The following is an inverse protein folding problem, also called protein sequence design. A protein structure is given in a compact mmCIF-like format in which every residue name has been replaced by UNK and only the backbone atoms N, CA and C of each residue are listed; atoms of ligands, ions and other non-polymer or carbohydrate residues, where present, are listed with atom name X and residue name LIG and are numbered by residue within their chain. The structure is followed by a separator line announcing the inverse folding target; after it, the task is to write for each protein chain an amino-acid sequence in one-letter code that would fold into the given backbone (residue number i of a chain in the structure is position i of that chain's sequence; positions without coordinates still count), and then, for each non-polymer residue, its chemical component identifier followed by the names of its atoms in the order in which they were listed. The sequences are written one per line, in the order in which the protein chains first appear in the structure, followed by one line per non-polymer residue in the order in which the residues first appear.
data_IF_777140930620
#
_entry.id   IF_777140930620
#
_cell.length_a   1.000
_cell.length_b   1.000
_cell.length_c   1.000
_cell.angle_alpha   90.00
_cell.angle_beta   90.00
_cell.angle_gamma   90.00
#
_symmetry.space_group_name_H-M   'P 1'
#
loop_
_entity.id
_entity.type
_entity.pdbx_description
1 polymer ?
#
# COMPACT_ATOMS: atom_id res chain seq x y z
N UNK A 1 -3.86 0.23 16.04
CA UNK A 1 -3.61 1.43 14.76
C UNK A 1 -4.13 2.32 15.71
N UNK A 2 -4.33 2.79 16.73
CA UNK A 2 -3.89 4.33 17.76
C UNK A 2 -2.08 4.25 18.11
N UNK A 3 -1.01 3.17 17.53
CA UNK A 3 0.06 3.42 18.58
C UNK A 3 0.99 4.23 17.82
N UNK A 4 0.92 4.68 16.71
CA UNK A 4 1.46 5.40 15.80
C UNK A 4 0.83 6.77 15.12
N UNK A 5 0.28 7.19 15.36
CA UNK A 5 0.23 8.92 15.21
C UNK A 5 1.11 9.83 16.24
N UNK A 6 1.35 8.96 17.57
CA UNK A 6 2.69 9.77 18.41
C UNK A 6 3.45 9.96 17.79
N UNK A 7 3.75 10.60 16.93
CA UNK A 7 5.09 11.53 16.63
C UNK A 7 5.08 12.95 16.08
N UNK A 8 4.71 13.76 16.49
CA UNK A 8 4.78 15.12 16.93
C UNK A 8 3.81 15.77 17.61
N UNK A 9 4.17 16.50 19.08
CA UNK A 9 3.67 17.02 19.69
C UNK A 9 3.50 18.22 19.05
N UNK A 10 1.99 18.94 18.88
CA UNK A 10 1.43 20.15 19.66
C UNK A 10 0.45 20.48 19.34
N UNK A 11 -0.62 20.69 20.02
CA UNK A 11 -2.08 20.88 19.71
C UNK A 11 -3.12 20.39 18.88
N UNK A 12 -2.81 19.87 18.55
CA UNK A 12 -3.91 18.96 17.35
C UNK A 12 -4.80 17.58 18.02
N UNK A 13 -4.17 17.40 18.77
CA UNK A 13 -4.37 15.90 19.40
C UNK A 13 -5.86 15.60 19.75
N UNK A 14 -6.49 16.24 20.48
CA UNK A 14 -7.91 16.67 20.66
C UNK A 14 -9.14 16.94 19.71
N UNK A 15 -8.35 17.46 18.76
CA UNK A 15 -9.62 18.25 17.71
C UNK A 15 -9.53 17.50 16.42
N UNK A 16 -8.81 16.42 16.41
CA UNK A 16 -8.61 15.26 15.35
C UNK A 16 -9.55 14.20 15.89
N UNK A 17 -9.13 13.76 17.46
CA UNK A 17 -10.01 12.46 18.10
C UNK A 17 -11.49 12.94 18.25
N UNK A 18 -11.78 14.00 18.66
CA UNK A 18 -12.95 14.30 18.92
C UNK A 18 -13.97 14.48 17.39
N UNK A 19 -13.64 14.49 16.09
CA UNK A 19 -14.00 14.67 15.17
C UNK A 19 -14.04 13.14 14.39
N UNK A 20 -13.09 12.27 14.79
CA UNK A 20 -13.49 10.69 14.49
C UNK A 20 -14.57 9.95 14.92
N UNK A 21 -14.54 10.24 16.18
CA UNK A 21 -15.77 9.84 16.99
C UNK A 21 -17.25 10.57 16.63
N UNK A 22 -17.39 11.39 16.50
CA UNK A 22 -18.15 12.14 15.25
C UNK A 22 -18.61 11.64 14.46
N UNK A 23 -17.88 11.38 13.22
CA UNK A 23 -17.68 10.55 11.79
C UNK A 23 -17.75 9.26 12.04
N UNK A 24 -17.86 8.26 13.73
CA UNK A 24 -18.56 7.16 13.61
C UNK A 24 -19.62 7.10 14.21
N UNK A 25 -20.10 8.05 14.86
CA UNK A 25 -21.60 8.57 15.18
C UNK A 25 -22.59 8.40 14.23
N UNK A 26 -21.86 9.44 12.91
CA UNK A 26 -22.52 9.33 11.72
C UNK A 26 -22.58 8.14 10.93
N UNK A 27 -21.90 6.90 11.36
CA UNK A 27 -21.74 6.02 10.47
C UNK A 27 -20.65 6.13 9.31
N UNK A 28 -20.08 6.97 9.02
CA UNK A 28 -19.38 7.16 8.11
C UNK A 28 -17.72 6.21 8.08
N UNK A 29 -17.30 5.68 7.29
CA UNK A 29 -16.20 5.29 7.31
C UNK A 29 -14.86 6.14 7.48
N UNK A 30 -13.90 5.47 8.28
CA UNK A 30 -13.17 7.15 8.95
C UNK A 30 -11.96 7.40 8.41
N UNK A 31 -11.84 6.76 7.22
CA UNK A 31 -11.23 7.05 5.93
C UNK A 31 -11.63 8.67 5.08
N UNK A 32 -13.35 8.47 5.12
CA UNK A 32 -13.82 9.48 4.77
C UNK A 32 -13.94 10.80 5.79
N UNK A 33 -14.06 10.97 6.87
CA UNK A 33 -13.86 11.79 7.91
C UNK A 33 -12.72 12.28 7.99
N UNK A 34 -11.54 11.94 8.18
CA UNK A 34 -10.30 12.11 7.78
C UNK A 34 -9.82 13.30 6.58
N UNK A 35 -10.44 12.16 4.91
CA UNK A 35 -10.56 13.45 3.84
C UNK A 35 -11.13 14.56 3.76
N UNK A 36 -12.39 14.62 4.45
CA UNK A 36 -13.22 15.83 4.56
C UNK A 36 -12.62 16.32 5.93
N UNK A 37 -11.96 16.13 6.84
CA UNK A 37 -11.14 16.80 7.42
C UNK A 37 -9.73 17.85 6.87
N UNK A 38 -8.65 16.93 5.84
CA UNK A 38 -8.28 17.53 5.17
C UNK A 38 -9.07 18.73 4.30
N UNK A 39 -9.73 18.16 3.24
CA UNK A 39 -10.10 19.38 2.65
C UNK A 39 -10.46 20.54 3.43
N UNK A 40 -11.37 20.11 4.44
CA UNK A 40 -11.88 21.63 5.39
C UNK A 40 -9.96 22.38 5.78
N UNK A 41 -9.45 21.56 6.52
CA UNK A 41 -7.96 22.36 6.91
C UNK A 41 -7.85 22.86 5.87
N UNK A 42 -7.36 22.69 4.53
CA UNK A 42 -7.26 23.11 3.14
C UNK A 42 -7.91 24.50 2.71
N UNK A 43 -9.36 24.41 3.09
CA UNK A 43 -9.88 25.32 2.95
C UNK A 43 -10.21 26.67 3.66
N UNK A 44 -9.08 26.80 5.05
CA UNK A 44 -9.55 27.71 5.61
C UNK A 44 -7.68 28.62 5.55
N UNK A 45 -7.80 29.87 4.62
CA UNK A 45 -6.90 30.94 4.76
C UNK A 45 -6.11 31.06 5.76
N UNK A 46 -4.89 30.66 5.99
CA UNK A 46 -3.97 30.76 7.18
C UNK A 46 -3.13 29.18 7.41
N UNK A 47 -3.65 28.58 7.32
CA UNK A 47 -2.61 27.47 7.48
C UNK A 47 -1.72 26.78 6.21
N UNK A 48 -1.22 27.74 5.76
CA UNK A 48 -0.17 27.66 4.09
C UNK A 48 1.16 26.74 4.54
N UNK A 49 0.44 25.60 5.22
CA UNK A 49 1.96 24.44 5.80
C UNK A 49 2.21 23.24 4.76
N UNK A 50 1.28 23.28 4.31
CA UNK A 50 0.99 22.03 3.43
C UNK A 50 1.20 22.12 1.91
N UNK A 51 2.43 22.16 1.33
CA UNK A 51 2.71 21.84 0.12
C UNK A 51 4.95 21.59 0.06
N UNK A 52 5.47 22.74 0.60
CA UNK A 52 6.81 22.68 1.18
C UNK A 52 7.11 21.87 1.59
N UNK A 53 6.66 21.53 2.96
CA UNK A 53 7.55 20.84 3.46
C UNK A 53 6.98 19.36 4.46
N UNK A 54 6.43 19.04 3.59
CA UNK A 54 5.93 17.39 3.55
C UNK A 54 7.61 16.58 3.96
N UNK A 55 7.85 16.75 5.26
CA UNK A 55 8.78 15.60 5.95
C UNK A 55 8.96 14.52 5.30
N UNK A 56 9.92 14.09 4.80
CA UNK A 56 9.66 12.24 4.44
C UNK A 56 9.19 11.12 5.79
N UNK A 57 8.36 11.32 6.42
CA UNK A 57 8.41 10.93 7.60
C UNK A 57 6.93 10.12 7.43
N UNK A 58 6.44 10.18 6.14
CA UNK A 58 5.24 9.60 5.89
C UNK A 58 5.22 8.16 5.39
N UNK A 59 6.60 8.52 4.69
CA UNK A 59 6.96 6.77 3.96
C UNK A 59 7.36 6.28 4.84
N UNK A 60 8.25 6.66 6.11
CA UNK A 60 8.71 5.75 7.14
C UNK A 60 7.86 5.26 8.03
N UNK A 61 6.22 6.12 8.03
CA UNK A 61 5.07 5.51 8.87
C UNK A 61 4.32 4.82 7.42
N UNK A 62 4.23 4.45 6.33
CA UNK A 62 3.99 3.91 5.55
C UNK A 62 5.06 2.05 5.07
N UNK A 63 6.19 2.00 5.76
CA UNK A 63 6.80 1.07 5.90
C UNK A 63 6.46 0.32 7.03
N UNK A 64 5.99 1.09 7.95
CA UNK A 64 5.73 0.43 9.44
C UNK A 64 4.01 -0.50 9.70
N UNK A 65 3.42 0.58 8.69
CA UNK A 65 1.89 -0.07 8.63
C UNK A 65 2.09 -1.25 7.57
N UNK A 66 2.80 -1.26 6.45
CA UNK A 66 3.66 -2.02 5.73
C UNK A 66 3.93 -3.81 6.30
N UNK A 67 5.15 -3.53 6.87
CA UNK A 67 5.61 -4.49 8.08
C UNK A 67 4.92 -5.07 8.76
N UNK A 68 3.73 -4.32 9.33
CA UNK A 68 2.46 -4.51 10.54
C UNK A 68 1.62 -5.36 9.98
N UNK A 69 1.47 -4.91 8.91
CA UNK A 69 0.01 -5.66 7.91
C UNK A 69 0.71 -7.05 7.72
N UNK A 70 1.98 -7.24 6.61
CA UNK A 70 2.79 -8.48 6.79
C UNK A 70 2.61 -9.38 7.93
N UNK A 71 3.31 -8.93 8.83
CA UNK A 71 3.21 -10.00 9.96
C UNK A 71 1.93 -10.21 10.40
N UNK A 72 0.92 -9.46 10.14
CA UNK A 72 -0.91 -10.15 10.46
C UNK A 72 -1.44 -10.93 9.47
N UNK A 73 0.21 -11.65 9.02
CA UNK A 73 -1.30 -12.93 7.51
C UNK A 73 -0.34 -14.05 8.49
N UNK A 74 -1.36 -15.06 8.20
CA UNK A 74 -0.71 -16.25 8.68
C UNK A 74 -0.68 -17.17 7.17
N UNK A 75 0.70 -17.53 7.15
CA UNK A 75 1.03 -18.24 6.16
C UNK A 75 0.51 -19.66 5.64
N UNK A 76 -0.08 -20.32 6.70
CA UNK A 76 -0.57 -21.96 6.09
C UNK A 76 -1.74 -21.45 5.64
N UNK A 77 -2.52 -20.90 5.92
CA UNK A 77 -3.91 -19.93 5.52
C UNK A 77 -3.48 -19.31 3.91
N UNK A 78 -2.85 -18.93 3.91
CA UNK A 78 -2.14 -18.04 2.80
C UNK A 78 -2.00 -19.43 1.44
N UNK A 79 -0.74 -20.32 1.77
CA UNK A 79 -0.63 -21.98 1.07
C UNK A 79 -1.65 -22.37 0.87
N UNK A 80 -2.63 -22.25 1.30
CA UNK A 80 -3.58 -23.78 0.69
C UNK A 80 -4.33 -22.71 -0.19
N UNK A 81 -4.90 -21.71 -0.11
CA UNK A 81 -5.17 -20.81 -0.70
C UNK A 81 -4.52 -19.89 -1.97
N UNK A 82 -3.25 -20.13 -2.19
CA UNK A 82 -2.40 -18.85 -3.26
C UNK A 82 -2.45 -18.98 -4.42
N UNK A 83 -3.35 -19.87 -4.83
CA UNK A 83 -4.11 -19.84 -6.19
C UNK A 83 -5.61 -19.14 -6.80
N UNK A 84 -6.10 -19.13 -5.61
CA UNK A 84 -7.33 -18.27 -5.56
C UNK A 84 -6.75 -16.98 -5.48
N UNK A 85 -5.46 -16.81 -4.26
CA UNK A 85 -5.14 -15.25 -4.45
C UNK A 85 -4.73 -14.66 -5.64
N UNK A 86 -4.38 -15.08 -6.45
CA UNK A 86 -3.35 -14.98 -7.67
C UNK A 86 -4.73 -14.95 -8.83
N UNK A 87 -5.73 -15.57 -8.60
CA UNK A 87 -7.17 -15.43 -9.71
C UNK A 87 -7.75 -14.44 -8.89
N UNK A 88 -8.17 -14.13 -7.66
CA UNK A 88 -8.63 -12.44 -7.38
C UNK A 88 -7.89 -11.55 -7.30
N UNK A 89 -6.55 -11.33 -7.15
CA UNK A 89 -5.35 -10.04 -7.51
C UNK A 89 -5.69 -10.06 -8.97
N UNK A 90 -5.33 -11.04 -10.03
CA UNK A 90 -4.78 -10.50 -11.52
C UNK A 90 -5.68 -10.25 -12.23
N UNK A 91 -7.38 -11.36 -12.05
CA UNK A 91 -8.52 -11.47 -13.33
C UNK A 91 -9.03 -10.23 -12.89
N UNK A 92 -9.79 -9.25 -11.88
CA UNK A 92 -11.05 -8.21 -11.65
C UNK A 92 -9.56 -7.50 -12.16
N UNK A 93 -8.37 -7.10 -11.58
CA UNK A 93 -7.89 -6.00 -11.74
C UNK A 93 -7.53 -5.71 -13.09
N UNK A 94 -6.98 -6.74 -14.39
CA UNK A 94 -6.78 -6.62 -15.65
C UNK A 94 -8.11 -6.58 -16.16
N UNK A 95 -8.96 -6.55 -15.71
CA UNK A 95 -10.50 -6.50 -16.25
C UNK A 95 -11.39 -5.01 -15.91
N UNK A 96 -10.64 -4.51 -14.39
CA UNK A 96 -11.03 -3.28 -14.44
C UNK A 96 -10.08 -2.36 -14.85
N UNK A 97 -9.29 -2.13 -14.47
CA UNK A 97 -8.21 -1.46 -15.39
C UNK A 97 -8.44 -1.32 -16.68
N UNK A 98 -8.71 -2.00 -17.35
CA UNK A 98 -8.82 -1.88 -19.13
C UNK A 98 -10.17 -1.53 -19.35
N UNK A 99 -10.98 -1.88 -18.48
CA UNK A 99 -12.76 -1.10 -18.38
C UNK A 99 -12.01 0.46 -18.13
N UNK A 100 -11.67 0.66 -17.17
CA UNK A 100 -11.55 2.55 -16.99
C UNK A 100 -11.01 2.68 -18.10
N UNK A 101 -10.07 2.10 -18.32
CA UNK A 101 -9.01 2.89 -19.41
C UNK A 101 -9.39 2.71 -21.02
N UNK A 102 -10.49 2.34 -21.21
CA UNK A 102 -11.64 2.36 -22.42
C UNK A 102 -12.72 3.59 -22.41
N UNK A 103 -13.16 3.82 -21.10
CA UNK A 103 -14.29 4.37 -20.82
C UNK A 103 -13.37 5.51 -20.75
N UNK A 104 -12.46 6.36 -20.16
CA UNK A 104 -11.64 7.07 -20.13
C UNK A 104 -10.63 7.51 -21.14
N UNK A 105 -10.39 6.56 -22.28
CA UNK A 105 -10.14 7.20 -23.92
C UNK A 105 -11.67 7.45 -24.77
N UNK A 106 -12.64 6.86 -24.53
CA UNK A 106 -13.77 7.36 -25.36
C UNK A 106 -14.82 8.65 -24.39
N UNK A 107 -14.58 8.77 -23.31
CA UNK A 107 -15.13 10.02 -22.73
C UNK A 107 -14.41 10.81 -22.31
N UNK A 108 -13.19 11.13 -21.89
CA UNK A 108 -12.49 12.47 -21.95
C UNK A 108 -11.39 12.24 -23.14
N UNK A 109 -11.15 11.31 -24.23
CA UNK A 109 -10.14 11.40 -25.73
C UNK A 109 -9.11 11.28 -25.31
N UNK A 110 -8.23 10.88 -24.15
CA UNK A 110 -7.51 11.01 -23.50
C UNK A 110 -6.71 9.87 -24.45
N UNK A 111 -5.26 9.79 -24.66
CA UNK A 111 -4.18 8.75 -25.68
C UNK A 111 -4.36 7.39 -24.68
N UNK A 112 -4.02 6.60 -25.29
CA UNK A 112 -4.31 5.14 -24.33
C UNK A 112 -3.55 4.82 -23.55
N UNK A 113 -2.15 5.30 -23.51
CA UNK A 113 -1.21 5.34 -22.09
C UNK A 113 -1.73 6.01 -21.10
N UNK A 114 -2.23 7.24 -21.16
CA UNK A 114 -2.84 8.38 -20.44
C UNK A 114 -3.60 7.41 -19.78
N UNK A 115 -4.66 6.68 -20.36
CA UNK A 115 -6.16 6.23 -20.16
C UNK A 115 -5.38 4.93 -19.30
N UNK A 116 -4.77 4.60 -19.60
CA UNK A 116 -4.10 3.11 -18.98
C UNK A 116 -3.43 3.76 -17.54
N UNK A 117 -2.90 4.81 -17.34
CA UNK A 117 -2.18 5.15 -16.14
C UNK A 117 -3.63 5.43 -15.50
N UNK A 118 -4.42 6.45 -15.76
CA UNK A 118 -5.97 6.60 -15.05
C UNK A 118 -6.46 5.49 -14.20
N UNK A 119 -6.12 4.13 -15.48
CA UNK A 119 -7.18 2.86 -15.03
C UNK A 119 -6.55 2.24 -13.72
N UNK A 120 -4.79 2.44 -13.56
CA UNK A 120 -4.32 2.06 -12.48
C UNK A 120 -4.52 2.70 -11.62
N UNK A 121 -4.78 4.23 -11.82
CA UNK A 121 -4.24 4.52 -10.71
C UNK A 121 -5.89 4.94 -9.74
N UNK A 122 -6.87 4.79 -10.03
CA UNK A 122 -8.27 4.91 -9.81
C UNK A 122 -8.25 3.62 -8.66
N UNK A 123 -7.95 2.34 -9.05
CA UNK A 123 -7.69 0.74 -8.45
C UNK A 123 -7.53 1.08 -6.76
N UNK A 124 -6.38 1.62 -6.69
CA UNK A 124 -5.78 1.92 -4.98
C UNK A 124 -6.48 2.11 -4.50
N UNK A 125 -7.90 2.74 -4.86
CA UNK A 125 -8.93 3.41 -3.48
C UNK A 125 -9.96 2.35 -3.13
N UNK A 126 -9.71 1.46 -3.51
CA UNK A 126 -10.62 -0.23 -3.01
C UNK A 126 -11.25 0.12 -1.76
N UNK A 127 -11.77 0.61 -1.10
CA UNK A 127 -12.73 0.45 0.26
C UNK A 127 -13.26 -0.80 0.44
N UNK A 128 -13.05 -1.74 0.10
CA UNK A 128 -13.68 -3.16 0.67
C UNK A 128 -13.26 -3.73 1.62
N UNK A 129 -11.67 -3.59 1.69
CA UNK A 129 -10.97 -4.47 2.76
C UNK A 129 -11.24 -3.76 3.93
N UNK A 130 -11.19 -2.64 4.20
CA UNK A 130 -11.75 -2.11 5.95
C UNK A 130 -13.42 -2.78 6.24
N UNK A 131 -13.99 -3.31 5.21
CA UNK A 131 -15.36 -3.31 5.22
C UNK A 131 -15.47 -4.78 6.07
N UNK A 132 -14.08 -5.15 5.00
CA UNK A 132 -14.68 -7.52 5.29
C UNK A 132 -13.52 -7.46 6.44
N UNK A 133 -12.41 -6.56 6.75
CA UNK A 133 -11.87 -6.77 8.08
C UNK A 133 -12.46 -6.31 9.40
N UNK A 134 -14.02 -5.71 9.01
CA UNK A 134 -15.05 -5.37 10.09
C UNK A 134 -15.85 -6.72 10.24
N UNK A 135 -16.65 -7.00 9.28
CA UNK A 135 -17.12 -8.22 9.55
C UNK A 135 -16.18 -9.66 9.68
N UNK A 136 -15.35 -9.50 9.83
CA UNK A 136 -14.17 -10.88 10.15
C UNK A 136 -13.87 -10.14 11.76
N UNK A 137 -13.85 -9.17 12.10
CA UNK A 137 -13.76 -8.81 13.63
C UNK A 137 -15.19 -9.30 14.44
N UNK A 138 -15.99 -9.60 13.52
CA UNK A 138 -17.98 -10.70 14.18
C UNK A 138 -17.77 -11.52 13.75
N UNK A 139 -16.87 -12.55 13.10
CA UNK A 139 -16.74 -13.98 13.10
C UNK A 139 -16.56 -14.43 12.49
N UNK A 140 -17.28 -13.51 10.76
CA UNK A 140 -17.83 -14.22 9.49
C UNK A 140 -16.09 -14.38 9.20
N UNK A 141 -16.46 -15.73 8.64
CA UNK A 141 -15.41 -16.56 7.55
C UNK A 141 -13.87 -16.50 8.12
N UNK A 142 -14.07 -16.62 9.87
CA UNK A 142 -12.46 -16.73 10.05
C UNK A 142 -11.75 -18.06 9.86
N UNK A 143 -13.07 -18.66 10.16
CA UNK A 143 -12.82 -20.17 9.82
C UNK A 143 -12.26 -20.52 8.47
N UNK A 144 -12.50 -20.17 7.41
CA UNK A 144 -11.90 -20.56 5.80
C UNK A 144 -10.94 -19.56 5.83
N UNK A 145 -10.38 -18.41 6.84
CA UNK A 145 -9.23 -17.31 6.41
C UNK A 145 -9.36 -16.57 5.20
N UNK A 146 -10.75 -16.71 5.18
CA UNK A 146 -11.02 -15.27 3.95
C UNK A 146 -10.63 -13.82 4.38
N UNK A 147 -9.87 -13.70 5.49
CA UNK A 147 -9.76 -11.81 5.74
C UNK A 147 -8.27 -12.23 5.36
N UNK A 148 -7.42 -13.49 5.19
CA UNK A 148 -6.01 -13.27 5.26
C UNK A 148 -5.66 -13.50 3.88
N UNK A 149 -6.73 -14.16 3.24
CA UNK A 149 -6.89 -14.34 1.50
C UNK A 149 -6.81 -12.57 1.11
N UNK A 150 -8.11 -11.83 1.45
CA UNK A 150 -8.61 -11.03 0.88
C UNK A 150 -7.23 -9.64 0.98
N UNK A 151 -6.45 -9.64 2.02
CA UNK A 151 -5.17 -8.86 2.81
C UNK A 151 -4.43 -9.03 1.57
N UNK A 152 -3.79 -10.67 1.62
CA UNK A 152 -3.07 -11.28 0.43
C UNK A 152 -3.03 -10.56 -1.28
N UNK A 153 -4.36 -10.97 -0.96
CA UNK A 153 -5.38 -10.34 -2.33
C UNK A 153 -4.64 -8.77 -2.62
N UNK A 154 -5.11 -8.00 -1.77
CA UNK A 154 -5.42 -6.46 -1.84
C UNK A 154 -3.95 -6.31 -2.33
N UNK A 155 -3.43 -6.79 -1.34
CA UNK A 155 -1.57 -6.60 -1.60
C UNK A 155 -0.90 -6.73 -2.77
N UNK A 156 -0.86 -7.88 -3.23
CA UNK A 156 -0.63 -7.99 -4.58
C UNK A 156 -1.41 -7.14 -5.59
N UNK A 157 -2.66 -6.91 -5.65
CA UNK A 157 -3.40 -5.70 -6.12
C UNK A 157 -2.94 -4.33 -6.21
N UNK A 158 -2.06 -3.81 -5.28
CA UNK A 158 -1.46 -2.91 -5.03
C UNK A 158 -0.29 -2.81 -6.05
N UNK A 159 0.51 -4.18 -5.57
CA UNK A 159 1.67 -4.17 -6.67
C UNK A 159 1.52 -4.32 -7.89
N UNK A 160 0.88 -4.40 -8.18
CA UNK A 160 0.47 -4.86 -10.03
C UNK A 160 -0.24 -3.14 -10.28
N UNK A 161 -1.02 -3.17 -9.83
CA UNK A 161 -1.42 -1.18 -9.98
C UNK A 161 -0.47 -0.70 -10.10
N UNK A 162 0.59 -0.26 -9.17
CA UNK A 162 1.70 0.44 -9.03
C UNK A 162 2.67 -0.46 -10.49
N UNK A 163 3.04 -1.30 -10.01
CA UNK A 163 4.22 -2.05 -11.40
C UNK A 163 3.78 -1.57 -12.82
N UNK A 164 2.08 -1.89 -13.05
CA UNK A 164 1.10 -1.19 -14.34
C UNK A 164 1.59 0.23 -14.81
N UNK A 165 0.93 1.32 -13.10
CA UNK A 165 0.86 2.61 -13.57
C UNK A 165 2.47 3.16 -13.68
N UNK A 166 4.21 2.37 -13.19
CA UNK A 166 5.13 2.85 -13.54
C UNK A 166 5.64 2.41 -14.96
N UNK A 167 5.23 1.17 -15.49
CA UNK A 167 5.16 0.57 -16.96
C UNK A 167 4.64 1.84 -17.42
N UNK A 168 3.50 2.42 -17.43
CA UNK A 168 2.55 3.02 -18.46
C UNK A 168 3.52 4.83 -18.35
N UNK A 169 3.63 5.13 -16.84
CA UNK A 169 4.65 6.21 -16.94
C UNK A 169 6.07 6.47 -17.71
N UNK A 170 6.88 4.74 -17.83
CA UNK A 170 8.00 5.08 -18.43
C UNK A 170 8.03 5.09 -19.90
N UNK A 171 6.71 4.35 -20.40
CA UNK A 171 6.51 4.62 -21.85
C UNK A 171 5.98 6.00 -22.02
N UNK A 172 5.59 6.77 -21.37
CA UNK A 172 5.03 7.96 -21.77
C UNK A 172 6.03 8.76 -22.02
N UNK A 173 7.04 8.89 -21.00
CA UNK A 173 8.37 9.62 -20.84
C UNK A 173 9.47 9.44 -21.21
N UNK A 174 9.59 8.05 -21.89
CA UNK A 174 11.06 7.65 -21.63
C UNK A 174 11.39 7.37 -23.69
N UNK A 175 12.35 8.04 -24.62
CA UNK A 175 12.41 7.48 -25.87
C UNK A 175 13.21 6.18 -25.69
N UNK A 176 13.41 5.43 -24.69
CA UNK A 176 14.49 4.31 -25.17
C UNK A 176 13.52 2.91 -25.76
N UNK A 177 14.66 2.14 -26.06
CA UNK A 177 13.39 0.41 -26.51
C UNK A 177 12.28 0.30 -25.82
N UNK A 178 11.35 0.31 -27.00
CA UNK A 178 10.03 -0.58 -25.72
C UNK A 178 9.97 -1.88 -25.32
N UNK A 179 11.15 -2.59 -25.67
CA UNK A 179 11.56 -4.17 -24.84
C UNK A 179 12.43 -3.75 -23.66
N UNK A 180 13.07 -2.34 -23.48
CA UNK A 180 13.94 -2.26 -22.27
C UNK A 180 13.08 -1.55 -21.09
N UNK A 181 12.06 -0.67 -21.82
CA UNK A 181 11.16 -0.50 -20.75
C UNK A 181 10.20 -1.42 -19.87
N UNK A 182 9.52 -2.20 -20.96
CA UNK A 182 8.36 -3.28 -20.44
C UNK A 182 9.12 -4.60 -19.77
N UNK A 183 10.72 -4.78 -19.50
CA UNK A 183 11.31 -4.92 -18.69
C UNK A 183 11.42 -4.54 -17.56
N UNK A 184 11.23 -3.49 -17.27
CA UNK A 184 11.94 -2.95 -16.38
C UNK A 184 10.96 -2.72 -15.26
N UNK A 185 9.58 -2.83 -15.35
CA UNK A 185 8.69 -2.78 -14.34
C UNK A 185 8.42 -4.29 -13.60
N UNK A 186 8.40 -5.58 -14.57
CA UNK A 186 8.23 -6.86 -13.84
C UNK A 186 9.86 -7.02 -13.43
N UNK A 187 10.66 -6.68 -13.62
CA UNK A 187 12.44 -6.42 -13.19
C UNK A 187 12.23 -6.27 -11.68
N UNK A 188 11.54 -4.52 -11.18
CA UNK A 188 11.73 -4.32 -10.25
C UNK A 188 10.84 -4.82 -9.03
N UNK A 189 10.04 -5.47 -9.63
CA UNK A 189 8.76 -6.06 -8.62
C UNK A 189 9.92 -7.71 -7.93
N UNK A 190 10.43 -8.16 -9.19
CA UNK A 190 11.29 -9.45 -8.66
C UNK A 190 12.30 -8.92 -8.47
N UNK A 191 12.74 -7.62 -8.30
CA UNK A 191 14.20 -7.45 -7.50
C UNK A 191 13.28 -7.36 -5.87
N UNK A 192 12.80 -6.47 -6.01
CA UNK A 192 11.88 -6.01 -4.14
C UNK A 192 11.18 -7.61 -3.63
N UNK A 193 10.67 -8.48 -4.58
CA UNK A 193 10.47 -10.17 -3.96
C UNK A 193 11.33 -10.67 -3.66
N UNK A 194 12.42 -10.57 -3.98
CA UNK A 194 13.92 -11.35 -4.29
C UNK A 194 14.42 -10.95 -2.59
N UNK A 195 14.33 -9.54 -2.76
CA UNK A 195 14.96 -8.80 -1.24
C UNK A 195 14.13 -9.10 -0.48
N UNK A 196 12.67 -9.11 -0.13
CA UNK A 196 11.79 -9.21 0.48
C UNK A 196 11.83 -10.77 1.23
N UNK A 197 12.25 -11.80 0.41
CA UNK A 197 12.48 -13.18 0.43
C UNK A 197 13.76 -13.57 1.44
N UNK A 198 14.97 -13.05 1.16
CA UNK A 198 16.20 -13.08 1.56
C UNK A 198 15.70 -12.67 3.03
N UNK A 199 15.50 -11.06 3.41
CA UNK A 199 15.56 -10.58 4.53
C UNK A 199 14.22 -11.59 5.26
N UNK A 200 13.40 -11.94 4.88
CA UNK A 200 12.25 -12.85 5.43
C UNK A 200 12.91 -14.39 5.98
N UNK A 201 13.92 -15.02 5.29
CA UNK A 201 14.44 -16.13 5.74
C UNK A 201 15.32 -15.63 6.56
N UNK A 202 16.19 -14.36 6.69
CA UNK A 202 17.12 -13.87 7.56
C UNK A 202 16.59 -13.74 8.85
N UNK A 203 15.11 -13.23 9.09
CA UNK A 203 14.43 -13.12 10.17
C UNK A 203 14.18 -14.35 10.44
N UNK A 204 14.04 -15.77 9.49
CA UNK A 204 13.81 -16.84 10.53
C UNK A 204 14.60 -17.63 10.91
N UNK A 205 15.98 -17.44 10.50
CA UNK A 205 17.35 -18.32 11.42
C UNK A 205 17.77 -17.04 12.18
N UNK A 206 17.96 -15.97 12.33
CA UNK A 206 18.58 -15.53 13.38
C UNK A 206 18.11 -15.55 14.70
N UNK A 207 16.22 -15.59 14.74
CA UNK A 207 15.80 -15.67 16.23
C UNK A 207 16.09 -17.16 17.25
N UNK A 208 17.48 -16.77 18.07
CA UNK A 208 18.14 -18.22 18.63
C UNK A 208 17.44 -18.58 19.61
N UNK A 209 17.43 -19.58 20.17
CA UNK A 209 16.14 -20.25 20.89
C UNK A 209 16.41 -19.97 22.57
N UNK A 210 17.27 -18.93 22.61
CA UNK A 210 17.89 -19.17 24.28
C UNK A 210 17.58 -17.53 24.82
N UNK A 211 16.68 -16.82 24.34
CA UNK A 211 16.71 -15.28 24.54
C UNK A 211 15.56 -14.40 24.84
N UNK A 212 14.65 -14.65 25.80
CA UNK A 212 13.30 -14.12 26.08
C UNK A 212 12.88 -12.83 25.79
N UNK A 213 13.66 -12.47 24.72
CA UNK A 213 13.43 -11.07 23.96
C UNK A 213 13.18 -11.72 22.31
N UNK A 214 12.75 -12.55 21.78
CA UNK A 214 12.61 -13.09 20.57
C UNK A 214 12.24 -11.82 19.67
N UNK A 215 10.96 -11.24 19.97
CA UNK A 215 9.86 -10.46 19.57
C UNK A 215 10.42 -9.36 19.39
N UNK A 216 11.16 -8.73 20.01
CA UNK A 216 11.76 -7.12 20.03
C UNK A 216 13.06 -7.63 19.02
N UNK A 217 14.28 -8.16 19.16
CA UNK A 217 14.85 -8.87 17.98
C UNK A 217 14.11 -8.88 16.53
N UNK A 218 12.83 -10.13 16.32
CA UNK A 218 12.70 -9.67 15.03
C UNK A 218 11.59 -8.27 14.41
N UNK A 219 11.42 -8.05 15.75
CA UNK A 219 10.44 -6.25 14.99
C UNK A 219 12.04 -5.58 14.83
N UNK A 220 13.09 -5.46 15.30
CA UNK A 220 14.64 -4.56 15.09
C UNK A 220 14.70 -5.04 14.08
N UNK A 221 14.79 -6.19 13.37
CA UNK A 221 15.63 -7.11 12.19
C UNK A 221 14.55 -5.91 11.22
N UNK A 222 13.37 -6.81 11.38
CA UNK A 222 12.50 -5.92 10.28
C UNK A 222 12.50 -5.10 9.98
N UNK A 223 12.14 -3.87 11.01
CA UNK A 223 12.24 -2.18 11.26
C UNK A 223 13.08 -1.92 10.25
N UNK A 224 14.46 -2.66 10.88
CA UNK A 224 15.87 -1.98 10.14
C UNK A 224 16.32 -2.69 8.67
N UNK A 225 15.76 -3.75 8.33
CA UNK A 225 15.43 -4.27 6.85
C UNK A 225 14.24 -3.26 6.02
N UNK A 226 13.35 -3.05 6.64
CA UNK A 226 12.56 -1.89 5.56
C UNK A 226 13.02 0.10 5.56
N UNK A 227 13.61 0.08 6.81
CA UNK A 227 14.58 1.13 6.65
C UNK A 227 15.33 1.02 5.18
N UNK A 228 16.39 0.07 5.62
CA UNK A 228 17.24 -0.22 4.64
C UNK A 228 16.84 -0.22 2.95
N UNK A 229 15.53 -0.94 2.83
CA UNK A 229 14.89 -0.79 1.17
C UNK A 229 14.36 0.73 1.35
N UNK A 230 13.81 1.24 2.15
CA UNK A 230 13.65 2.92 1.88
C UNK A 230 14.91 3.84 1.25
N UNK A 231 15.67 3.67 2.04
CA UNK A 231 16.69 4.46 1.75
C UNK A 231 17.54 3.92 0.59
N UNK A 232 17.54 2.85 0.24
CA UNK A 232 18.50 1.51 -0.90
C UNK A 232 17.34 2.65 -1.95
N UNK A 233 16.26 1.99 -1.90
CA UNK A 233 14.96 2.18 -3.22
C UNK A 233 15.63 3.17 -4.00
N UNK A 234 15.69 4.83 -2.77
CA UNK A 234 16.13 6.10 -3.22
C UNK A 234 17.11 6.17 -4.13
N UNK A 235 18.63 5.73 -3.81
CA UNK A 235 19.93 5.48 -3.96
C UNK A 235 19.82 4.74 -5.41
N UNK A 236 19.13 3.50 -5.14
CA UNK A 236 19.56 2.92 -6.46
C UNK A 236 18.29 3.98 -7.85
N UNK A 237 17.73 4.97 -7.78
CA UNK A 237 16.99 5.97 -8.70
C UNK A 237 16.23 4.91 -9.49
N UNK A 238 15.17 3.57 -8.97
CA UNK A 238 14.26 2.74 -9.96
C UNK A 238 13.22 3.41 -10.13
N UNK A 239 12.72 4.69 -9.54
CA UNK A 239 11.76 5.59 -9.72
C UNK A 239 11.78 6.55 -10.26
N UNK A 240 12.92 7.45 -10.87
CA UNK A 240 13.40 8.46 -11.73
C UNK A 240 13.44 8.15 -13.10
N UNK A 241 12.76 8.56 -13.98
CA UNK A 241 12.74 8.35 -15.66
C UNK A 241 13.32 9.86 -15.31
N UNK A 242 14.21 9.51 -16.07
CA UNK A 242 15.06 10.91 -16.34
C UNK A 242 14.66 11.72 -17.69
#
# INVERSE_FOLDING_TARGET
MYLFIDVGGVSGEGFFLIRLHLCQACGLPALLGMLLAGIALRSIPGVKIIGDSLNPSWKMALVVILLRAGLGLDPKALKAMSLTVFRLAFVPSLVESTTVAIVAHFLLGFPWLWSFMLGYCLRVLQLVVPCLLQLSQQGYGVDKGIPTLVIAAATLDDVLAISGFGLMLGMTFSEGSLTWQLLHGPIEVLMGLSYGAVMGFICWILPNEHHQSRSFQQFTILISAGFFALFGSQKVRLGSVS
#
